data_IF_311130938307
#
_entry.id   IF_311130938307
#
_cell.length_a   1.000
_cell.length_b   1.000
_cell.length_c   1.000
_cell.angle_alpha   90.00
_cell.angle_beta   90.00
_cell.angle_gamma   90.00
#
_symmetry.space_group_name_H-M   'P 1'
#
loop_
_entity.id
_entity.type
_entity.pdbx_description
1 polymer ?
#
# COMPACT_ATOMS: atom_id res chain seq x y z
N UNK A 1 12.69 6.79 10.50
CA UNK A 1 11.22 6.10 11.16
C UNK A 1 11.77 7.57 12.38
N UNK A 2 12.35 7.71 13.27
CA UNK A 2 12.93 8.58 14.59
C UNK A 2 13.07 9.69 14.19
N UNK A 3 13.56 10.17 12.74
CA UNK A 3 13.66 11.89 11.97
C UNK A 3 11.87 11.79 11.68
N UNK A 4 10.83 11.06 11.59
CA UNK A 4 9.89 11.32 10.69
C UNK A 4 8.91 12.02 12.23
N UNK A 5 9.14 10.67 13.31
CA UNK A 5 8.77 11.06 14.65
C UNK A 5 9.25 12.07 15.32
N UNK A 6 10.07 12.84 15.26
CA UNK A 6 11.02 14.49 15.34
C UNK A 6 10.17 15.71 15.25
N UNK A 7 9.73 15.14 13.88
CA UNK A 7 9.12 16.49 12.77
C UNK A 7 7.89 16.16 13.22
N UNK A 8 6.96 15.44 14.28
CA UNK A 8 5.51 14.87 14.56
C UNK A 8 5.01 14.42 13.63
N UNK A 9 5.31 13.94 13.04
CA UNK A 9 4.77 12.71 11.98
C UNK A 9 4.54 11.59 12.79
N UNK A 10 2.61 10.71 12.76
CA UNK A 10 2.38 9.64 13.11
C UNK A 10 1.95 8.64 11.94
N UNK A 11 2.01 7.40 12.25
CA UNK A 11 1.51 6.29 11.33
C UNK A 11 0.13 6.58 11.33
N UNK A 12 -0.67 6.26 10.65
CA UNK A 12 -1.95 5.63 10.09
C UNK A 12 -2.05 5.04 9.08
N UNK A 13 -3.51 3.86 8.95
CA UNK A 13 -3.60 3.28 7.75
C UNK A 13 -4.54 3.66 6.87
N UNK A 14 -4.42 3.27 5.82
CA UNK A 14 -5.57 3.41 4.88
C UNK A 14 -7.14 3.55 5.00
N UNK A 15 -7.32 2.64 5.48
CA UNK A 15 -8.78 2.80 6.56
C UNK A 15 -8.62 3.64 7.13
N UNK A 16 -8.03 3.68 8.03
CA UNK A 16 -8.25 5.40 8.71
C UNK A 16 -8.05 6.57 8.09
N UNK A 17 -7.37 6.91 6.93
CA UNK A 17 -7.17 7.88 6.03
C UNK A 17 -8.68 7.82 5.54
N UNK A 18 -9.39 6.67 4.82
CA UNK A 18 -10.19 6.68 4.20
C UNK A 18 -11.52 7.17 5.24
N UNK A 19 -11.49 6.46 6.68
CA UNK A 19 -12.43 7.10 7.62
C UNK A 19 -12.44 8.51 7.65
N UNK A 20 -10.96 9.37 7.84
CA UNK A 20 -11.12 10.55 8.32
C UNK A 20 -11.52 11.53 7.08
N UNK A 21 -11.13 10.99 5.54
CA UNK A 21 -11.74 11.62 4.43
C UNK A 21 -13.25 11.52 4.60
N UNK A 22 -14.14 10.46 4.45
CA UNK A 22 -15.39 10.15 4.33
C UNK A 22 -16.68 10.73 5.53
N UNK A 23 -15.85 10.16 6.80
CA UNK A 23 -16.72 10.87 8.00
C UNK A 23 -15.50 11.54 8.92
N UNK A 24 -14.62 12.46 8.56
CA UNK A 24 -14.25 13.17 9.66
C UNK A 24 -13.72 12.52 10.65
N UNK A 25 -13.23 10.93 10.55
CA UNK A 25 -12.72 10.58 11.91
C UNK A 25 -11.83 10.70 12.32
N UNK A 26 -10.96 11.63 13.35
CA UNK A 26 -9.92 12.22 13.81
C UNK A 26 -8.63 10.84 13.71
N UNK A 27 -7.91 11.62 13.15
CA UNK A 27 -6.36 10.74 12.90
C UNK A 27 -5.51 10.97 13.92
N UNK A 28 -6.01 11.47 14.95
CA UNK A 28 -5.00 12.02 16.26
C UNK A 28 -4.28 13.58 15.72
N UNK A 29 -3.79 13.49 17.06
CA UNK A 29 -2.55 15.29 16.78
C UNK A 29 -1.44 14.67 15.97
N UNK A 30 -1.15 15.88 15.15
CA UNK A 30 0.29 15.66 14.77
C UNK A 30 0.03 15.19 12.99
N UNK A 31 1.25 15.27 12.51
CA UNK A 31 0.94 14.84 10.50
C UNK A 31 0.76 13.50 10.30
N UNK A 32 -0.40 12.99 10.42
CA UNK A 32 -0.30 11.88 9.83
C UNK A 32 0.39 11.42 8.60
N UNK A 33 0.70 10.16 8.50
CA UNK A 33 1.69 9.17 7.31
C UNK A 33 1.43 8.06 6.90
N UNK A 34 0.91 7.70 5.78
CA UNK A 34 0.61 5.99 5.45
C UNK A 34 2.35 5.78 5.12
N UNK A 35 2.34 4.20 5.76
CA UNK A 35 3.63 3.25 5.92
C UNK A 35 2.89 2.73 5.35
N UNK A 36 3.36 2.28 3.92
CA UNK A 36 3.28 1.23 2.55
C UNK A 36 4.40 -0.13 2.51
N UNK A 37 3.96 -1.09 2.83
CA UNK A 37 4.61 -2.24 2.09
C UNK A 37 4.56 -3.17 1.27
N UNK A 38 5.42 -3.41 0.17
CA UNK A 38 4.99 -4.25 -0.71
C UNK A 38 5.48 -5.83 -0.88
N UNK A 39 4.65 -6.56 -1.71
CA UNK A 39 5.19 -7.80 -2.07
C UNK A 39 4.94 -8.88 -1.02
N UNK A 40 5.00 -8.09 0.83
CA UNK A 40 4.90 -9.60 1.90
C UNK A 40 6.50 -9.80 1.70
N UNK A 41 7.71 -9.54 2.04
CA UNK A 41 9.06 -10.05 2.48
C UNK A 41 8.84 -9.94 4.05
N UNK A 42 9.52 -11.23 4.38
CA UNK A 42 9.74 -11.54 5.65
C UNK A 42 10.52 -10.89 6.21
N UNK A 43 11.44 -9.88 5.97
CA UNK A 43 11.97 -8.35 6.11
C UNK A 43 11.05 -7.31 6.99
N UNK A 44 10.00 -7.57 6.39
CA UNK A 44 8.86 -6.26 6.96
C UNK A 44 8.63 -7.02 8.92
N UNK A 45 8.12 -8.06 8.73
CA UNK A 45 8.07 -8.42 9.94
C UNK A 45 9.12 -8.78 10.43
N UNK A 46 10.52 -9.39 10.22
CA UNK A 46 11.67 -9.21 11.13
C UNK A 46 12.61 -7.92 11.61
N UNK A 47 11.98 -6.66 10.43
CA UNK A 47 13.02 -5.85 10.71
C UNK A 47 11.90 -4.46 10.70
N UNK A 48 10.89 -4.50 10.08
CA UNK A 48 10.24 -3.15 10.54
C UNK A 48 8.47 -3.50 11.44
N UNK A 49 8.11 -4.20 11.56
CA UNK A 49 7.57 -5.02 12.87
C UNK A 49 7.91 -4.27 14.08
N UNK A 50 9.37 -5.03 14.73
CA UNK A 50 9.60 -3.95 15.88
C UNK A 50 9.76 -2.37 15.78
N UNK A 51 10.29 -2.17 15.31
CA UNK A 51 10.50 -0.73 15.01
C UNK A 51 9.02 -0.12 15.17
N UNK A 52 8.46 -0.24 14.40
CA UNK A 52 7.14 0.58 14.02
C UNK A 52 5.88 0.52 15.41
N UNK A 53 6.23 -0.85 15.78
CA UNK A 53 5.70 -1.59 17.36
C UNK A 53 6.21 -0.61 18.43
N UNK A 54 7.43 -0.59 18.77
CA UNK A 54 8.31 0.42 19.55
C UNK A 54 7.90 1.90 19.74
N UNK A 55 7.11 2.35 18.24
CA UNK A 55 6.74 3.78 18.31
C UNK A 55 5.07 3.47 18.27
N UNK A 56 4.42 2.89 18.60
CA UNK A 56 3.03 2.37 18.36
C UNK A 56 2.39 2.90 17.35
N UNK A 57 3.09 2.88 15.88
CA UNK A 57 3.11 2.87 14.74
C UNK A 57 2.24 1.87 14.12
N UNK A 58 0.80 2.17 13.53
CA UNK A 58 0.46 0.79 12.56
C UNK A 58 1.48 1.27 11.02
N UNK A 59 0.73 0.17 9.81
CA UNK A 59 1.65 0.05 9.06
C UNK A 59 0.48 -0.63 7.55
N UNK A 60 0.60 -0.38 6.90
CA UNK A 60 0.16 -1.13 5.22
C UNK A 60 0.68 -2.59 4.52
N UNK A 61 0.33 -3.45 5.06
CA UNK A 61 1.26 -4.46 4.08
C UNK A 61 0.27 -4.83 3.07
N UNK A 62 0.85 -4.81 1.97
CA UNK A 62 -0.30 -4.79 0.24
C UNK A 62 0.43 -6.19 -0.06
N UNK A 63 0.29 -7.45 -0.35
CA UNK A 63 0.11 -8.96 -0.36
C UNK A 63 0.52 -8.85 -1.98
N UNK A 64 1.52 -9.56 -2.13
CA UNK A 64 1.57 -10.38 -3.72
C UNK A 64 0.91 -12.32 -2.98
N UNK A 65 -0.04 -12.56 -3.47
CA UNK A 65 -0.65 -13.89 -2.36
C UNK A 65 -0.11 -14.83 -2.82
N UNK A 66 0.38 -15.02 -4.15
CA UNK A 66 1.16 -16.25 -4.48
C UNK A 66 2.79 -16.32 -5.00
N UNK A 67 2.28 -14.54 -5.03
CA UNK A 67 3.65 -14.19 -5.73
C UNK A 67 5.55 -14.12 -5.32
N UNK A 68 5.57 -14.49 -3.90
CA UNK A 68 6.53 -14.44 -3.05
C UNK A 68 6.55 -15.64 -1.73
N UNK A 69 6.55 -16.79 -1.96
CA UNK A 69 6.71 -17.80 -0.80
C UNK A 69 7.34 -17.69 0.35
N UNK A 70 7.28 -18.40 1.53
CA UNK A 70 8.49 -18.14 2.00
C UNK A 70 9.99 -18.58 1.91
N UNK A 71 9.82 -19.88 1.75
CA UNK A 71 10.86 -20.65 0.59
C UNK A 71 12.04 -19.43 0.01
N UNK A 72 11.18 -18.19 -0.30
CA UNK A 72 11.79 -17.15 -1.15
C UNK A 72 12.07 -15.74 -0.77
N UNK A 73 12.13 -15.78 0.82
CA UNK A 73 12.04 -14.94 1.47
C UNK A 73 10.57 -14.25 1.92
N UNK A 74 9.38 -14.59 1.34
CA UNK A 74 7.92 -13.80 1.94
C UNK A 74 7.36 -14.26 3.19
N UNK A 75 6.47 -13.72 3.66
CA UNK A 75 5.77 -13.65 4.85
C UNK A 75 5.38 -14.96 5.05
N UNK A 76 5.72 -15.82 6.14
CA UNK A 76 4.42 -17.05 6.74
C UNK A 76 3.25 -16.44 6.78
N UNK A 77 1.78 -17.45 6.53
CA UNK A 77 0.84 -17.22 7.06
C UNK A 77 0.63 -17.05 8.54
N UNK A 78 2.12 -17.29 9.91
CA UNK A 78 1.70 -16.99 10.91
C UNK A 78 2.20 -15.65 10.97
N UNK A 79 3.41 -15.13 10.23
CA UNK A 79 3.68 -13.74 10.47
C UNK A 79 3.21 -12.60 10.02
N UNK A 80 1.99 -13.17 8.81
CA UNK A 80 1.17 -11.87 8.56
C UNK A 80 0.13 -11.75 9.75
N UNK A 81 -0.92 -12.95 10.12
CA UNK A 81 -1.00 -12.62 11.35
C UNK A 81 -0.60 -11.92 12.66
N UNK A 82 0.40 -11.98 12.47
CA UNK A 82 1.03 -11.31 13.68
C UNK A 82 1.13 -9.75 13.25
N UNK A 83 1.26 -9.72 12.04
CA UNK A 83 1.44 -7.69 11.63
C UNK A 83 -0.06 -7.67 11.61
N UNK A 84 -0.90 -8.36 11.35
CA UNK A 84 -2.57 -8.28 11.80
C UNK A 84 -2.68 -7.90 13.25
N UNK A 85 -2.34 -8.53 14.35
CA UNK A 85 -2.35 -8.54 15.68
C UNK A 85 -1.87 -7.69 16.10
N UNK A 86 -0.93 -6.79 15.28
CA UNK A 86 -0.36 -5.47 15.77
C UNK A 86 -0.56 -3.96 15.28
N UNK A 87 -1.99 -4.83 14.59
CA UNK A 87 -2.64 -3.49 14.24
C UNK A 87 -1.79 -2.66 12.89
N UNK A 88 -1.52 -3.62 12.14
CA UNK A 88 -1.26 -3.68 10.69
C UNK A 88 -2.59 -3.50 9.88
N UNK A 89 -2.36 -3.15 8.62
CA UNK A 89 -3.56 -3.35 7.97
C UNK A 89 -3.29 -3.98 6.43
N UNK A 90 -4.06 -4.98 5.85
CA UNK A 90 -3.84 -5.84 4.93
C UNK A 90 -4.41 -5.93 4.01
N UNK A 91 -3.62 -5.26 2.99
CA UNK A 91 -4.45 -4.66 0.97
C UNK A 91 -3.38 -6.38 0.50
N UNK A 92 -3.46 -5.69 -0.57
CA UNK A 92 -3.12 -6.67 -1.61
C UNK A 92 -2.44 -6.17 -2.96
N UNK A 93 -1.51 -6.52 -3.91
CA UNK A 93 -1.47 -6.38 -5.20
C UNK A 93 -1.56 -7.24 -6.29
N UNK A 94 -2.68 -8.05 -5.67
CA UNK A 94 -3.11 -9.22 -6.30
C UNK A 94 -2.93 -10.65 -5.66
N UNK A 95 -2.96 -11.59 -6.42
CA UNK A 95 -2.26 -12.99 -6.82
C UNK A 95 -0.54 -13.33 -7.18
N UNK A 96 -0.06 -12.40 -8.26
CA UNK A 96 1.30 -12.46 -8.40
C UNK A 96 1.89 -10.99 -8.99
N UNK A 97 3.12 -11.15 -9.55
CA UNK A 97 3.64 -10.00 -10.13
C UNK A 97 3.49 -9.74 -11.63
N UNK A 98 2.61 -10.65 -11.71
CA UNK A 98 1.29 -10.05 -13.43
C UNK A 98 1.49 -8.65 -13.47
N UNK A 99 2.01 -8.53 -14.70
CA UNK A 99 1.44 -7.01 -15.44
C UNK A 99 0.24 -7.10 -16.01
N UNK A 100 -0.68 -6.13 -14.98
CA UNK A 100 -2.22 -6.20 -15.21
C UNK A 100 -2.85 -5.78 -16.34
N UNK A 101 -1.47 -4.54 -17.07
CA UNK A 101 -1.85 -4.33 -18.39
C UNK A 101 -1.79 -5.17 -19.43
N UNK A 102 -2.01 -6.20 -19.37
CA UNK A 102 -1.56 -7.24 -20.44
C UNK A 102 -2.85 -8.14 -19.97
N UNK A 103 -3.32 -8.48 -18.88
CA UNK A 103 -4.17 -9.61 -19.06
C UNK A 103 -5.50 -9.63 -19.35
N UNK A 104 -5.56 -10.69 -19.89
CA UNK A 104 -7.31 -10.51 -20.34
C UNK A 104 -8.22 -9.95 -19.59
N UNK A 105 -9.44 -8.87 -20.10
CA UNK A 105 -9.92 -8.22 -19.04
C UNK A 105 -11.01 -9.23 -18.13
N UNK A 106 -11.34 -10.32 -18.05
CA UNK A 106 -12.05 -11.43 -18.13
C UNK A 106 -11.46 -12.04 -17.06
N UNK A 107 -10.08 -12.49 -17.05
CA UNK A 107 -8.77 -13.14 -16.67
C UNK A 107 -8.87 -12.17 -15.04
N UNK A 108 -8.63 -10.78 -15.26
CA UNK A 108 -8.28 -9.40 -14.41
C UNK A 108 -9.12 -9.77 -13.38
N UNK A 109 -10.52 -9.00 -14.00
CA UNK A 109 -11.81 -9.18 -12.89
C UNK A 109 -11.52 -10.48 -12.14
N UNK A 110 -11.40 -11.82 -12.31
CA UNK A 110 -11.74 -13.13 -11.88
C UNK A 110 -10.45 -13.17 -10.64
N UNK A 111 -9.32 -12.56 -10.96
CA UNK A 111 -8.06 -12.45 -10.26
C UNK A 111 -8.22 -12.00 -9.06
N UNK A 112 -8.40 -10.64 -9.13
CA UNK A 112 -9.68 -9.55 -8.26
C UNK A 112 -9.83 -9.93 -7.16
N UNK A 113 -11.19 -10.36 -7.83
CA UNK A 113 -12.06 -11.07 -7.06
C UNK A 113 -11.64 -12.57 -5.83
N UNK A 114 -10.56 -13.36 -6.85
CA UNK A 114 -10.57 -14.37 -5.88
C UNK A 114 -9.29 -13.71 -5.27
N UNK A 115 -8.81 -12.86 -5.25
CA UNK A 115 -7.70 -12.35 -4.17
C UNK A 115 -8.43 -11.88 -2.69
N UNK A 116 -9.90 -11.47 -3.01
CA UNK A 116 -10.37 -10.60 -2.18
C UNK A 116 -10.65 -12.31 -1.00
N UNK A 117 -11.12 -12.99 -1.80
CA UNK A 117 -11.65 -13.86 -1.40
C UNK A 117 -10.67 -15.25 -0.50
N UNK A 118 -9.64 -14.99 -1.23
CA UNK A 118 -8.19 -15.78 -0.26
C UNK A 118 -8.05 -15.17 0.69
N UNK A 119 -7.44 -13.53 0.46
CA UNK A 119 -7.55 -13.29 2.28
C UNK A 119 -8.76 -13.10 2.94
N UNK A 120 -9.81 -12.65 2.71
CA UNK A 120 -10.94 -13.41 3.72
C UNK A 120 -10.71 -14.96 4.13
N UNK A 121 -10.64 -15.56 3.41
CA UNK A 121 -10.70 -17.03 3.85
C UNK A 121 -9.54 -17.62 4.86
N UNK A 122 -7.91 -16.95 4.19
CA UNK A 122 -7.00 -17.45 5.04
C UNK A 122 -6.64 -16.09 6.50
N UNK A 123 -6.66 -15.08 5.90
CA UNK A 123 -6.80 -13.91 7.03
C UNK A 123 -7.76 -13.36 7.94
N UNK A 124 -8.90 -13.60 7.45
CA UNK A 124 -10.17 -12.88 8.37
C UNK A 124 -10.39 -11.91 7.57
N UNK A 125 -9.29 -11.21 6.74
CA UNK A 125 -10.01 -9.96 6.05
C UNK A 125 -9.91 -9.52 4.91
N UNK A 126 -10.93 -8.37 4.46
CA UNK A 126 -11.37 -8.61 3.23
C UNK A 126 -10.22 -7.22 2.81
N UNK A 127 -9.34 -7.36 1.75
CA UNK A 127 -8.93 -5.71 1.49
C UNK A 127 -9.40 -4.51 0.83
N UNK A 128 -9.60 -3.53 1.21
CA UNK A 128 -10.36 -2.37 1.21
C UNK A 128 -9.27 -1.56 -0.03
N UNK A 129 -7.93 -1.51 -0.09
CA UNK A 129 -7.33 -1.84 -0.75
C UNK A 129 -6.61 -1.96 -1.95
N UNK A 130 -5.98 -1.58 -2.93
CA UNK A 130 -5.01 -1.96 -4.14
C UNK A 130 -3.23 -1.04 -3.91
N UNK A 131 -2.92 -1.76 -4.76
CA UNK A 131 -1.51 -1.41 -4.87
C UNK A 131 -1.39 -2.14 -6.29
N UNK A 132 -1.11 -1.46 -7.50
CA UNK A 132 -0.98 -1.52 -8.77
C UNK A 132 0.88 -2.65 -8.51
N UNK A 133 0.98 -3.52 -9.14
CA UNK A 133 2.01 -4.12 -9.21
C UNK A 133 3.12 -3.86 -10.09
N UNK A 134 4.36 -3.19 -9.57
CA UNK A 134 5.49 -2.13 -10.21
C UNK A 134 5.06 -1.35 -10.59
N UNK A 135 3.71 -0.39 -9.74
CA UNK A 135 2.87 0.68 -10.48
C UNK A 135 2.48 1.10 -11.33
N UNK A 136 2.39 -0.22 -12.25
CA UNK A 136 1.50 -0.35 -13.73
C UNK A 136 0.28 0.07 -13.87
N UNK A 137 -0.66 1.00 -14.67
CA UNK A 137 -2.12 0.36 -14.65
C UNK A 137 -2.00 1.20 -15.99
N UNK A 138 -3.86 1.44 -15.91
CA UNK A 138 -4.39 1.79 -17.68
C UNK A 138 -5.89 2.03 -16.85
N UNK A 139 -6.52 2.69 -17.85
CA UNK A 139 -7.99 3.40 -17.73
C UNK A 139 -9.17 1.27 -17.61
N UNK A 140 -8.39 0.66 -17.92
CA UNK A 140 -9.03 -0.98 -18.08
C UNK A 140 -9.00 -1.89 -16.65
N UNK A 141 -7.47 -0.92 -16.07
CA UNK A 141 -6.99 -2.13 -14.90
C UNK A 141 -8.01 -1.09 -13.79
N UNK A 142 -7.76 0.29 -13.56
CA UNK A 142 -8.36 1.05 -12.96
C UNK A 142 -9.89 0.35 -12.59
N UNK A 143 -10.78 0.77 -13.94
CA UNK A 143 -11.76 -0.14 -13.82
C UNK A 143 -12.72 -1.52 -13.99
N UNK A 144 -11.15 -2.32 -13.94
CA UNK A 144 -11.45 -3.47 -12.96
C UNK A 144 -11.60 -3.69 -11.37
N UNK A 145 -10.47 -2.92 -11.05
CA UNK A 145 -10.02 -2.32 -9.16
C UNK A 145 -11.37 -2.20 -9.21
N UNK A 146 -11.95 -1.14 -9.32
CA UNK A 146 -13.16 -0.12 -9.07
C UNK A 146 -14.41 -1.24 -8.90
N UNK A 147 -14.52 -2.13 -9.88
CA UNK A 147 -15.58 -3.23 -10.16
C UNK A 147 -15.23 -4.05 -9.34
N UNK A 148 -14.16 -4.24 -8.84
CA UNK A 148 -13.81 -5.94 -7.46
C UNK A 148 -14.37 -5.10 -6.33
N UNK A 149 -14.49 -3.75 -6.37
CA UNK A 149 -15.29 -3.33 -5.26
C UNK A 149 -13.91 -3.16 -4.13
N UNK A 150 -13.11 -2.93 -4.68
CA UNK A 150 -11.65 -1.90 -3.67
C UNK A 150 -12.28 -0.34 -3.68
N UNK A 151 -11.81 0.03 -2.52
CA UNK A 151 -12.22 1.48 -2.25
C UNK A 151 -10.97 2.56 -2.85
N UNK A 152 -10.03 2.06 -3.13
CA UNK A 152 -9.26 2.85 -3.85
C UNK A 152 -8.04 1.58 -4.19
N UNK A 153 -6.65 2.79 -5.29
CA UNK A 153 -5.82 2.35 -5.30
C UNK A 153 -4.51 3.31 -4.99
N UNK A 154 -3.28 2.81 -4.85
CA UNK A 154 -1.89 3.68 -4.51
C UNK A 154 -1.43 3.24 -6.05
N UNK A 155 -0.73 4.05 -6.36
CA UNK A 155 0.47 4.04 -7.40
C UNK A 155 1.90 4.61 -7.02
N UNK A 156 2.75 4.13 -7.84
CA UNK A 156 4.54 5.04 -7.44
C UNK A 156 4.36 6.27 -8.34
N UNK A 157 3.91 6.83 -8.40
CA UNK A 157 3.34 8.49 -8.90
C UNK A 157 3.49 9.40 -7.65
N UNK A 158 5.12 10.24 -7.41
CA UNK A 158 5.59 11.04 -6.53
C UNK A 158 4.12 11.86 -6.30
N UNK A 159 3.71 12.64 -4.85
CA UNK A 159 3.09 13.27 -4.30
C UNK A 159 2.65 12.96 -3.50
N UNK A 160 1.93 14.23 -2.83
CA UNK A 160 0.76 13.67 -1.33
C UNK A 160 -0.60 13.55 -1.75
N UNK A 161 -1.05 12.00 -1.05
CA UNK A 161 -2.42 11.85 -1.20
C UNK A 161 -3.38 12.74 -1.42
N UNK A 162 -4.74 12.72 -1.34
CA UNK A 162 -5.53 13.98 -1.24
C UNK A 162 -6.77 13.66 -1.49
N UNK A 163 -7.83 13.96 -0.38
CA UNK A 163 -9.20 13.33 -0.36
C UNK A 163 -9.94 14.08 -1.81
N UNK A 164 -9.30 14.92 -2.85
CA UNK A 164 -9.32 15.91 -3.78
C UNK A 164 -9.04 14.56 -5.14
N UNK A 165 -7.97 14.06 -5.03
CA UNK A 165 -7.48 13.19 -6.04
C UNK A 165 -8.18 11.96 -6.16
N UNK A 166 -8.04 11.24 -7.27
CA UNK A 166 -9.03 10.27 -7.70
C UNK A 166 -8.57 8.76 -6.96
N UNK A 167 -8.88 8.71 -5.84
CA UNK A 167 -8.85 7.70 -5.49
C UNK A 167 -8.16 6.25 -5.73
N UNK A 168 -8.08 5.71 -7.30
CA UNK A 168 -8.04 4.96 -7.51
C UNK A 168 -6.26 5.17 -8.62
N UNK A 169 -5.92 6.50 -8.23
CA UNK A 169 -4.61 6.65 -8.67
C UNK A 169 -4.25 7.51 -7.44
N UNK A 170 -3.98 6.97 -6.26
CA UNK A 170 -3.18 7.98 -4.85
C UNK A 170 -1.80 7.68 -5.23
N UNK A 171 -1.12 9.18 -5.41
CA UNK A 171 0.06 9.12 -5.45
C UNK A 171 0.98 8.54 -3.92
N UNK A 172 1.63 8.71 -4.15
CA UNK A 172 2.98 8.00 -2.97
C UNK A 172 4.38 8.35 -2.68
N UNK A 173 5.27 7.71 -1.89
CA UNK A 173 6.73 8.52 -1.79
C UNK A 173 7.39 6.97 -1.79
N UNK A 174 8.29 7.20 -2.95
CA UNK A 174 9.16 5.20 -3.22
C UNK A 174 10.01 5.70 -2.48
N UNK A 175 10.58 4.85 -1.35
CA UNK A 175 11.37 4.97 -0.22
C UNK A 175 12.72 3.63 -0.84
N UNK A 176 13.32 4.22 -1.46
CA UNK A 176 14.70 3.05 -1.83
C UNK A 176 15.99 2.70 -0.32
N UNK A 177 16.77 1.38 -0.48
CA UNK A 177 17.32 1.40 0.36
C UNK A 177 18.21 2.54 0.57
N UNK A 178 18.54 2.98 -0.05
CA UNK A 178 19.86 3.86 -0.19
C UNK A 178 18.84 5.79 0.02
N UNK A 179 17.66 5.75 0.83
CA UNK A 179 17.11 6.86 1.06
C UNK A 179 17.63 6.96 2.51
N UNK A 180 18.47 7.90 2.53
CA UNK A 180 18.83 8.58 4.20
C UNK A 180 17.75 9.08 4.76
N UNK A 181 17.63 9.41 5.92
CA UNK A 181 16.21 10.08 7.23
C UNK A 181 16.39 11.79 6.47
N UNK A 182 17.41 12.06 5.94
CA UNK A 182 17.05 13.76 5.25
C UNK A 182 16.61 14.05 4.06
N UNK A 183 17.07 12.75 3.39
CA UNK A 183 16.94 13.03 2.09
C UNK A 183 14.92 12.43 1.90
N UNK A 184 14.09 11.55 2.93
CA UNK A 184 13.38 11.32 3.18
C UNK A 184 12.44 12.33 3.38
N UNK A 185 12.94 13.10 4.17
CA UNK A 185 11.94 14.59 4.57
C UNK A 185 12.26 15.93 3.72
N UNK A 186 12.97 15.52 3.00
CA UNK A 186 13.16 16.34 1.55
C UNK A 186 12.31 15.88 0.46
N UNK A 187 12.21 14.83 -0.20
CA UNK A 187 11.08 14.30 -0.81
C UNK A 187 9.93 14.37 0.05
N UNK A 188 9.37 14.32 1.44
CA UNK A 188 7.98 14.87 1.57
C UNK A 188 7.36 15.92 1.63
N UNK A 189 8.47 17.34 2.06
CA UNK A 189 8.58 18.31 1.72
C UNK A 189 8.26 19.07 0.11
N UNK A 190 9.29 17.98 -0.33
CA UNK A 190 9.41 18.78 -2.10
C UNK A 190 7.61 18.17 -3.17
N UNK A 191 7.12 17.02 -2.41
CA UNK A 191 6.16 16.38 -3.01
C UNK A 191 5.02 16.89 -2.59
N UNK A 192 4.46 17.91 -1.75
CA UNK A 192 3.72 18.59 -1.64
C UNK A 192 2.90 19.90 -2.62
N UNK A 193 3.96 19.46 -3.78
CA UNK A 193 3.63 20.81 -4.54
C UNK A 193 3.15 19.92 -5.61
N UNK A 194 3.23 18.30 -6.05
CA UNK A 194 2.95 17.49 -7.27
C UNK A 194 1.19 16.97 -7.21
N UNK A 195 0.87 17.13 -8.12
CA UNK A 195 -0.57 17.05 -8.13
C UNK A 195 -1.27 16.35 -9.08
N UNK A 196 -0.85 15.71 -10.39
CA UNK A 196 -1.01 15.58 -11.49
C UNK A 196 -0.30 14.22 -11.55
N UNK A 197 -1.41 12.85 -11.27
CA UNK A 197 -1.12 11.63 -11.43
C UNK A 197 -1.62 11.23 -12.96
N UNK A 198 -0.94 11.01 -13.78
CA UNK A 198 -1.44 10.27 -15.01
C UNK A 198 -2.69 9.45 -15.17
N UNK A 199 -3.24 9.37 -16.03
CA UNK A 199 -4.36 8.46 -16.66
C UNK A 199 -3.91 6.95 -16.21
N UNK A 200 -3.06 6.63 -17.13
CA UNK A 200 -2.01 5.35 -17.10
C UNK A 200 -0.70 5.84 -16.77
N UNK A 201 0.11 4.43 -16.34
CA UNK A 201 1.38 4.65 -15.71
C UNK A 201 1.99 3.37 -16.35
N UNK A 202 3.12 3.10 -16.99
CA UNK A 202 3.86 2.21 -17.35
C UNK A 202 5.40 2.70 -16.78
N UNK A 203 6.18 1.94 -16.20
CA UNK A 203 7.72 2.09 -15.58
C UNK A 203 8.37 0.56 -15.66
N UNK A 204 9.74 0.70 -15.92
CA UNK A 204 10.74 -0.07 -15.65
C UNK A 204 10.65 0.18 -14.16
N UNK A 205 9.99 -0.94 -13.47
CA UNK A 205 9.75 -1.21 -12.04
C UNK A 205 10.49 -0.94 -11.11
N UNK A 206 10.38 -0.54 -10.03
CA UNK A 206 12.12 0.19 -9.26
C UNK A 206 11.87 -1.48 -8.73
N UNK A 207 13.38 -1.96 -8.96
CA UNK A 207 13.46 -3.03 -8.27
C UNK A 207 13.92 -2.91 -7.22
#
# INVERSE_FOLDING_TARGET
>A
MQALKSQGWHAVTLNQLQAYWTRGTSLGSGKPIVITFDNGYASQYANALPILKGLGWPAVENLQLTGLPPSEGGLTAAQIRELIAAGWELDTQGLDPTDLTAVDPSQLANDLTSAKQMMQSQYGVTPNWFSYPSGDYNPTVIAAVRAAGYAGAMTVNQGWASPQADRFRLPGLVVTAGTTPSQLLAQIAAAQTNTAVPSAYSGVGLA
#
